data_IF_986050803493
#
_entry.id   IF_986050803493
#
_cell.length_a   1.000
_cell.length_b   1.000
_cell.length_c   1.000
_cell.angle_alpha   90.00
_cell.angle_beta   90.00
_cell.angle_gamma   90.00
#
_symmetry.space_group_name_H-M   'P 1'
#
loop_
_entity.id
_entity.type
_entity.pdbx_description
1 polymer ?
#
# COMPACT_ATOMS: atom_id res chain seq x y z
N UNK A 1 12.83 12.10 -25.90
CA UNK A 1 12.33 11.62 -24.96
C UNK A 1 14.03 10.96 -24.26
N UNK A 2 14.62 11.57 -23.74
CA UNK A 2 16.47 10.66 -23.36
C UNK A 2 16.05 10.31 -21.97
N UNK A 3 16.22 9.49 -21.86
CA UNK A 3 16.57 8.75 -20.18
C UNK A 3 17.80 7.91 -20.64
N UNK A 4 17.99 8.69 -19.01
CA UNK A 4 19.73 8.32 -18.86
C UNK A 4 19.18 6.85 -17.57
N UNK A 5 19.60 5.58 -18.12
CA UNK A 5 19.59 4.78 -17.39
C UNK A 5 20.43 4.65 -16.44
N UNK A 6 19.81 4.80 -14.83
CA UNK A 6 20.93 4.16 -13.87
C UNK A 6 21.24 2.86 -13.91
N UNK A 7 22.26 2.26 -14.35
CA UNK A 7 22.90 0.66 -14.93
C UNK A 7 24.21 0.72 -14.33
N UNK A 8 24.86 -0.02 -14.09
CA UNK A 8 26.22 -0.45 -13.74
C UNK A 8 26.89 -0.12 -12.53
N UNK A 9 28.03 0.64 -12.90
CA UNK A 9 28.89 1.48 -11.95
C UNK A 9 28.39 2.14 -10.72
N UNK A 10 27.04 2.91 -11.51
CA UNK A 10 26.30 3.95 -10.85
C UNK A 10 25.01 3.75 -10.41
N UNK A 11 24.98 2.26 -10.41
CA UNK A 11 23.80 1.80 -9.23
C UNK A 11 23.73 1.85 -8.30
N UNK A 12 22.85 2.56 -7.20
CA UNK A 12 23.28 2.34 -5.47
C UNK A 12 22.95 1.26 -4.68
N UNK A 13 22.52 0.17 -5.47
CA UNK A 13 22.49 -1.26 -5.09
C UNK A 13 23.02 -2.21 -6.06
N UNK A 14 23.34 -3.29 -5.29
CA UNK A 14 23.94 -4.53 -5.75
C UNK A 14 23.37 -5.04 -7.26
N UNK A 15 24.28 -5.85 -8.36
CA UNK A 15 24.21 -6.54 -9.39
C UNK A 15 23.05 -7.46 -9.21
N UNK A 16 22.05 -7.41 -10.04
CA UNK A 16 21.01 -8.20 -10.15
C UNK A 16 19.86 -8.25 -8.86
N UNK A 17 20.10 -6.82 -8.49
CA UNK A 17 18.89 -6.81 -7.06
C UNK A 17 17.73 -6.95 -7.35
N UNK A 18 17.51 -6.69 -8.82
CA UNK A 18 15.94 -6.26 -9.57
C UNK A 18 15.64 -5.00 -9.15
N UNK A 19 16.39 -4.08 -9.06
CA UNK A 19 16.32 -2.36 -8.83
C UNK A 19 15.57 -2.34 -10.34
N UNK A 20 14.08 -1.53 -9.93
CA UNK A 20 12.78 -1.41 -10.72
C UNK A 20 11.88 -2.49 -10.70
N UNK A 21 11.86 -3.48 -9.99
CA UNK A 21 11.09 -4.34 -10.08
C UNK A 21 9.38 -3.63 -9.78
N UNK A 22 9.54 -2.61 -8.58
CA UNK A 22 8.63 -1.98 -8.19
C UNK A 22 8.94 -0.63 -8.46
N UNK A 23 7.74 0.33 -8.54
CA UNK A 23 8.15 1.67 -8.67
C UNK A 23 6.69 2.95 -8.16
N UNK A 24 7.11 3.99 -7.49
CA UNK A 24 5.78 4.46 -6.99
C UNK A 24 6.89 6.25 -7.18
N UNK A 25 5.84 7.07 -7.12
CA UNK A 25 5.93 8.63 -6.89
C UNK A 25 5.40 9.27 -5.80
N UNK A 26 6.00 9.99 -4.69
CA UNK A 26 5.41 10.71 -3.96
C UNK A 26 6.17 12.32 -3.37
N UNK A 27 5.84 12.81 -2.55
CA UNK A 27 6.79 13.79 -1.91
C UNK A 27 7.27 13.61 -0.97
N UNK A 28 8.45 12.35 -1.26
CA UNK A 28 9.00 11.58 0.52
C UNK A 28 10.25 12.38 0.89
N UNK A 29 10.76 13.78 0.42
CA UNK A 29 11.89 14.04 0.69
C UNK A 29 11.56 15.41 0.85
N UNK A 30 12.12 15.81 2.02
CA UNK A 30 11.69 17.41 2.20
C UNK A 30 12.42 18.54 1.42
N UNK A 31 11.67 20.03 0.91
CA UNK A 31 12.09 20.65 -0.21
C UNK A 31 13.76 20.85 -0.47
N UNK A 32 14.17 20.92 0.67
CA UNK A 32 15.58 21.47 0.65
C UNK A 32 16.22 19.94 0.07
N UNK A 33 16.12 18.89 -0.26
CA UNK A 33 16.63 17.79 -0.43
C UNK A 33 16.28 17.54 -1.85
N UNK A 34 14.96 17.90 -2.45
CA UNK A 34 14.23 17.59 -3.56
C UNK A 34 14.75 18.49 -5.04
N UNK A 35 15.73 18.91 -4.61
CA UNK A 35 16.36 19.81 -6.27
C UNK A 35 15.36 21.27 -6.48
N UNK A 36 14.23 21.41 -5.67
CA UNK A 36 13.09 22.30 -6.19
C UNK A 36 12.40 21.66 -7.09
N UNK A 37 11.92 20.24 -6.70
CA UNK A 37 10.94 19.46 -7.34
C UNK A 37 9.95 19.23 -6.46
N UNK A 38 8.81 18.78 -6.89
CA UNK A 38 7.31 18.32 -5.94
C UNK A 38 7.84 17.19 -5.81
N UNK A 39 8.27 16.25 -6.74
CA UNK A 39 8.28 14.67 -6.63
C UNK A 39 8.94 14.30 -6.53
N UNK A 40 9.49 12.88 -6.13
CA UNK A 40 10.51 12.04 -5.81
C UNK A 40 9.75 10.83 -6.04
N UNK A 41 10.87 10.10 -6.70
CA UNK A 41 10.41 8.36 -7.40
C UNK A 41 11.42 7.43 -6.01
N UNK A 42 10.50 6.33 -5.62
CA UNK A 42 10.66 5.23 -4.88
C UNK A 42 10.74 4.10 -5.93
N UNK A 43 11.69 3.29 -6.13
CA UNK A 43 12.09 2.25 -6.68
C UNK A 43 12.98 1.08 -5.78
N UNK A 44 11.82 -0.13 -6.27
CA UNK A 44 11.78 -1.50 -5.56
C UNK A 44 13.59 -2.09 -5.69
N UNK A 45 13.90 -2.48 -5.16
CA UNK A 45 15.19 -3.47 -5.74
C UNK A 45 15.37 -5.12 -4.36
N UNK A 46 14.23 -5.64 -4.61
CA UNK A 46 13.96 -6.68 -3.67
C UNK A 46 14.60 -7.88 -3.26
N UNK A 47 15.92 -8.00 -4.28
CA UNK A 47 17.25 -8.69 -3.94
C UNK A 47 18.21 -8.39 -3.14
N UNK A 48 18.54 -7.05 -2.98
CA UNK A 48 19.46 -6.69 -2.85
C UNK A 48 20.53 -6.41 -1.31
N UNK A 49 21.19 -6.94 -1.03
CA UNK A 49 21.64 -7.34 0.17
C UNK A 49 20.95 -8.31 1.12
N UNK A 50 20.92 -9.27 0.11
CA UNK A 50 19.94 -10.41 1.16
C UNK A 50 18.58 -9.66 1.74
N UNK A 51 18.13 -8.95 2.07
CA UNK A 51 16.44 -8.54 2.59
C UNK A 51 16.18 -7.80 1.81
N UNK A 52 16.40 -7.13 0.72
CA UNK A 52 16.32 -6.28 -0.41
C UNK A 52 16.24 -4.68 0.21
N UNK A 53 15.68 -3.63 -0.70
CA UNK A 53 15.87 -2.22 -0.62
C UNK A 53 14.86 -1.27 -1.63
N UNK A 54 15.06 -0.32 -1.21
CA UNK A 54 14.22 0.73 -1.65
C UNK A 54 15.05 1.60 -1.39
N UNK A 55 15.30 2.14 -3.12
CA UNK A 55 15.72 3.39 -3.28
C UNK A 55 14.90 4.75 -3.66
N UNK A 56 14.99 5.70 -2.90
CA UNK A 56 14.33 7.24 -3.19
C UNK A 56 15.37 7.70 -4.27
N UNK A 57 15.07 8.26 -5.27
CA UNK A 57 15.23 9.31 -6.37
C UNK A 57 14.52 10.67 -6.62
N UNK A 58 15.75 11.47 -7.22
CA UNK A 58 14.76 13.26 -7.49
C UNK A 58 15.65 13.28 -8.75
N UNK A 59 14.68 13.68 -9.26
CA UNK A 59 15.29 14.57 -10.80
C UNK A 59 15.19 16.09 -10.60
N UNK A 60 17.02 15.83 -10.00
CA UNK A 60 17.48 17.32 -10.60
C UNK A 60 17.42 17.82 -11.76
N UNK A 61 18.37 19.14 -11.92
CA UNK A 61 18.36 20.09 -13.36
C UNK A 61 19.20 19.75 -14.13
N UNK A 62 19.54 18.63 -13.89
CA UNK A 62 20.63 17.67 -14.80
C UNK A 62 19.74 16.86 -14.90
N UNK A 63 18.86 15.73 -16.59
CA UNK A 63 18.27 15.13 -17.14
C UNK A 63 18.86 13.81 -15.98
N UNK A 64 19.16 13.87 -15.24
CA UNK A 64 20.33 12.00 -14.18
C UNK A 64 19.35 12.04 -13.28
N UNK A 65 18.42 10.97 -12.77
CA UNK A 65 18.08 10.52 -11.28
C UNK A 65 19.31 11.07 -10.48
N UNK A 66 19.04 11.52 -9.36
CA UNK A 66 20.03 11.70 -8.19
C UNK A 66 19.70 10.75 -7.04
N UNK A 67 20.28 9.91 -6.03
CA UNK A 67 19.73 9.23 -5.59
C UNK A 67 19.69 9.53 -3.99
N UNK A 68 18.99 9.81 -3.42
CA UNK A 68 18.80 10.71 -2.07
C UNK A 68 18.75 10.05 -0.88
N UNK A 69 18.72 8.78 -0.98
CA UNK A 69 17.89 7.72 -0.22
C UNK A 69 18.28 6.46 -0.04
N UNK A 70 18.49 5.15 0.52
CA UNK A 70 18.73 3.84 0.42
C UNK A 70 18.05 3.19 1.93
N UNK A 71 16.69 3.05 1.23
CA UNK A 71 15.89 2.01 3.04
C UNK A 71 16.45 0.60 2.54
N UNK A 72 16.59 -0.44 3.99
CA UNK A 72 17.21 -1.49 3.65
C UNK A 72 15.87 -2.20 4.20
N UNK A 73 15.59 -3.37 4.10
CA UNK A 73 15.05 -4.29 4.59
C UNK A 73 15.60 -4.76 5.60
N UNK A 74 14.71 -5.45 7.21
CA UNK A 74 15.31 -6.13 8.11
C UNK A 74 15.19 -7.59 8.32
N UNK A 75 14.33 -7.87 7.49
CA UNK A 75 14.19 -9.54 7.26
C UNK A 75 14.94 -10.26 6.49
N UNK A 76 15.71 -10.98 6.56
CA UNK A 76 16.52 -11.80 5.12
C UNK A 76 15.22 -12.54 4.38
N UNK A 77 15.92 -12.89 2.77
CA UNK A 77 15.00 -13.25 2.11
C UNK A 77 13.43 -12.56 2.13
N UNK A 78 12.64 -11.76 2.83
CA UNK A 78 11.79 -10.96 2.83
C UNK A 78 11.23 -10.53 1.39
N UNK A 79 12.62 -9.95 0.51
CA UNK A 79 12.17 -9.20 -0.85
C UNK A 79 11.65 -8.14 -0.55
N UNK A 80 11.98 -7.13 0.93
CA UNK A 80 11.76 -5.46 0.56
C UNK A 80 11.77 -5.03 -0.27
N UNK A 81 10.56 -4.17 -0.55
CA UNK A 81 10.84 -3.67 -1.83
C UNK A 81 9.67 -4.20 -3.50
N UNK A 82 9.36 -5.54 -3.04
CA UNK A 82 8.66 -6.31 -4.06
C UNK A 82 7.82 -5.54 -4.80
N UNK A 83 6.61 -4.84 -4.23
CA UNK A 83 5.90 -3.59 -4.33
C UNK A 83 5.64 -2.62 -3.52
N UNK A 84 5.31 -1.30 -4.52
CA UNK A 84 5.23 -0.14 -3.75
C UNK A 84 4.31 0.45 -4.01
N UNK A 85 3.89 1.43 -2.91
CA UNK A 85 2.41 2.58 -3.68
C UNK A 85 3.13 3.57 -2.59
N UNK A 86 2.69 4.66 -2.95
CA UNK A 86 2.22 5.79 -1.97
C UNK A 86 0.75 6.25 -1.94
N UNK A 87 0.68 7.04 -0.37
CA UNK A 87 -0.65 7.48 0.09
C UNK A 87 -0.63 8.33 0.91
N UNK A 88 -1.36 9.02 1.04
CA UNK A 88 -1.57 10.43 1.69
C UNK A 88 -2.91 10.09 2.74
N UNK A 89 -2.53 8.98 3.89
CA UNK A 89 -3.65 8.16 4.76
C UNK A 89 -3.85 9.43 5.96
N UNK A 90 -3.16 10.37 5.76
CA UNK A 90 -3.06 11.03 7.08
C UNK A 90 -3.79 12.56 6.86
N UNK A 91 -3.88 13.03 5.12
CA UNK A 91 -4.09 13.80 4.52
C UNK A 91 -3.64 14.90 4.97
N UNK A 92 -2.09 15.01 5.26
CA UNK A 92 -1.19 16.10 5.70
C UNK A 92 -0.78 16.71 4.26
N UNK A 93 -0.67 16.34 3.30
CA UNK A 93 -0.50 16.87 1.89
C UNK A 93 0.87 15.83 1.65
N UNK A 94 1.45 14.95 2.02
CA UNK A 94 2.73 14.31 2.60
C UNK A 94 2.25 12.92 2.11
N UNK A 95 2.57 12.29 0.87
CA UNK A 95 2.14 10.81 0.55
C UNK A 95 3.12 9.62 1.76
N UNK A 96 2.54 9.07 2.03
CA UNK A 96 3.24 8.11 2.75
C UNK A 96 4.05 7.32 2.33
N UNK A 97 5.17 6.38 2.31
CA UNK A 97 5.39 4.96 1.48
C UNK A 97 5.09 3.94 2.15
N UNK A 98 4.50 3.13 1.44
CA UNK A 98 4.31 1.46 1.52
C UNK A 98 4.84 0.39 0.95
N UNK A 99 6.60 -0.05 1.69
CA UNK A 99 6.79 -1.20 0.98
C UNK A 99 6.33 -2.37 1.68
N UNK A 100 6.05 -3.34 0.67
CA UNK A 100 5.79 -4.52 0.66
C UNK A 100 6.86 -5.81 0.79
N UNK A 101 7.40 -6.95 1.11
CA UNK A 101 8.13 -7.45 1.66
C UNK A 101 7.01 -9.02 1.60
N UNK A 102 6.57 -9.67 0.32
CA UNK A 102 5.97 -10.86 0.83
C UNK A 102 6.38 -12.03 1.08
N UNK A 103 7.68 -12.32 1.44
CA UNK A 103 8.47 -13.50 1.68
C UNK A 103 8.87 -13.14 3.24
N UNK A 104 8.52 -11.74 3.98
CA UNK A 104 8.64 -11.95 5.14
C UNK A 104 8.02 -13.33 6.44
N UNK A 105 8.62 -13.48 7.35
CA UNK A 105 8.65 -14.77 7.88
C UNK A 105 8.97 -14.36 9.45
N UNK A 106 8.11 -13.64 10.55
CA UNK A 106 8.26 -13.32 11.61
C UNK A 106 7.35 -14.03 12.48
N UNK A 107 7.49 -15.04 13.14
CA UNK A 107 5.91 -15.15 14.13
C UNK A 107 5.07 -16.01 13.54
N UNK A 108 5.39 -16.70 12.48
CA UNK A 108 4.31 -17.43 11.51
C UNK A 108 3.62 -16.34 10.57
N UNK A 109 4.08 -15.04 10.22
CA UNK A 109 3.73 -14.40 9.46
C UNK A 109 3.91 -14.47 8.19
N UNK A 110 2.80 -14.54 6.98
CA UNK A 110 3.32 -15.27 5.46
C UNK A 110 3.44 -13.60 4.72
N UNK A 111 4.22 -12.81 4.94
CA UNK A 111 4.53 -11.66 4.33
C UNK A 111 4.10 -10.39 5.55
N UNK A 112 4.63 -9.14 5.18
CA UNK A 112 4.56 -7.94 5.46
C UNK A 112 4.52 -6.68 4.94
N UNK A 113 3.85 -5.95 4.96
CA UNK A 113 3.69 -3.77 4.81
C UNK A 113 4.59 -3.42 5.22
N UNK A 114 5.23 -2.72 4.92
CA UNK A 114 6.05 -1.68 6.04
C UNK A 114 5.37 -0.53 5.65
N UNK A 115 4.90 0.66 6.56
CA UNK A 115 4.57 1.88 6.55
C UNK A 115 5.44 2.88 7.07
N UNK A 116 5.52 3.81 6.42
CA UNK A 116 6.76 4.47 6.54
C UNK A 116 5.51 5.69 6.21
N UNK A 117 5.58 6.47 7.72
CA UNK A 117 5.23 7.66 7.33
C UNK A 117 6.00 9.11 7.03
N UNK A 118 5.34 10.04 6.54
CA UNK A 118 6.02 11.01 5.78
C UNK A 118 5.20 12.37 6.47
N UNK A 119 6.13 13.54 6.25
CA UNK A 119 5.67 14.81 6.88
C UNK A 119 6.27 15.94 5.95
N UNK A 120 5.95 17.17 6.31
CA UNK A 120 6.83 18.20 5.77
C UNK A 120 8.21 18.15 5.82
N UNK A 121 9.01 17.21 6.68
CA UNK A 121 10.10 16.66 7.41
C UNK A 121 11.07 15.38 6.65
N UNK A 122 10.00 15.34 5.79
CA UNK A 122 10.34 13.89 5.04
C UNK A 122 9.85 12.24 5.80
N UNK A 123 10.41 11.57 5.12
CA UNK A 123 10.24 9.78 5.73
C UNK A 123 10.51 9.87 6.95
N UNK A 124 10.20 9.77 8.12
CA UNK A 124 10.15 9.18 8.87
C UNK A 124 11.22 8.17 9.14
N UNK A 125 12.53 7.99 9.10
CA UNK A 125 13.28 6.86 9.40
C UNK A 125 13.96 6.57 10.93
N UNK A 126 13.50 7.25 11.84
CA UNK A 126 14.02 7.78 12.82
C UNK A 126 13.46 6.71 14.12
N UNK A 127 11.81 6.52 13.65
CA UNK A 127 11.10 5.82 14.23
C UNK A 127 11.20 4.25 13.71
N UNK A 128 11.06 3.07 13.88
CA UNK A 128 10.77 1.75 13.39
C UNK A 128 9.60 2.14 12.43
N UNK A 129 9.34 1.47 11.44
CA UNK A 129 7.83 1.67 10.42
C UNK A 129 7.33 0.49 11.36
N UNK A 130 5.83 1.24 10.92
CA UNK A 130 4.72 -0.22 11.34
C UNK A 130 4.26 -0.70 10.58
N UNK A 131 4.63 -2.18 11.23
CA UNK A 131 4.60 -3.34 10.56
C UNK A 131 2.92 -3.52 10.04
N UNK A 132 2.62 -3.95 8.89
CA UNK A 132 0.97 -4.79 8.75
C UNK A 132 1.19 -6.09 8.34
N UNK A 133 1.03 -7.16 9.50
CA UNK A 133 0.78 -8.34 8.55
C UNK A 133 -0.20 -9.16 8.05
N UNK A 134 -0.34 -9.41 7.37
CA UNK A 134 -1.03 -10.79 7.13
C UNK A 134 -1.95 -11.75 8.02
N UNK A 135 -2.77 -12.77 8.02
CA UNK A 135 -3.01 -13.74 8.78
C UNK A 135 -1.89 -14.43 9.08
N UNK A 136 -1.60 -15.66 10.11
CA UNK A 136 -0.99 -16.26 10.34
C UNK A 136 -0.81 -17.11 9.76
N UNK A 137 -0.31 -17.02 8.76
CA UNK A 137 -0.05 -18.41 7.36
C UNK A 137 0.82 -17.96 6.34
N UNK A 138 1.94 -18.70 6.84
CA UNK A 138 3.24 -18.71 6.55
C UNK A 138 3.29 -18.60 4.34
N UNK A 139 2.53 -18.86 4.04
CA UNK A 139 2.49 -18.70 2.45
C UNK A 139 1.57 -17.76 2.15
N UNK A 140 0.46 -16.98 2.80
CA UNK A 140 -0.73 -16.31 2.42
C UNK A 140 0.48 -15.07 1.66
N UNK A 141 1.62 -14.89 1.69
CA UNK A 141 2.31 -13.88 0.43
C UNK A 141 1.87 -12.34 0.80
N UNK A 142 1.36 -12.25 2.25
CA UNK A 142 0.66 -10.74 2.31
C UNK A 142 1.96 -9.98 1.70
N UNK A 143 1.20 -8.64 1.09
CA UNK A 143 2.04 -7.69 0.35
C UNK A 143 2.50 -8.01 -1.07
N UNK A 144 1.86 -9.04 -1.89
CA UNK A 144 2.18 -9.64 -2.85
C UNK A 144 2.02 -8.27 -4.02
N UNK A 145 0.96 -7.55 -3.63
CA UNK A 145 0.68 -6.50 -4.36
C UNK A 145 0.18 -5.49 -2.96
N UNK A 146 0.41 -4.10 -3.66
CA UNK A 146 -0.36 -2.92 -2.77
C UNK A 146 -0.82 -1.91 -3.82
N UNK A 147 -1.83 -1.22 -2.94
CA UNK A 147 -1.68 -0.10 -3.60
C UNK A 147 -2.76 0.42 -3.00
N UNK A 148 -2.79 2.34 -3.24
CA UNK A 148 -3.88 2.96 -2.53
C UNK A 148 -4.85 2.45 -2.83
N UNK A 149 -6.29 2.64 -2.23
CA UNK A 149 -7.38 2.60 -2.73
C UNK A 149 -8.20 3.94 -2.68
N UNK A 150 -7.74 5.04 -2.89
CA UNK A 150 -8.21 6.54 -2.60
C UNK A 150 -9.21 6.22 -1.31
N UNK A 151 -9.69 7.32 -1.23
CA UNK A 151 -11.01 7.55 0.25
C UNK A 151 -12.21 6.53 -0.24
N UNK A 152 -12.27 4.96 0.17
CA UNK A 152 -13.20 4.52 -0.28
C UNK A 152 -14.48 4.86 0.64
N UNK A 153 -14.08 5.09 1.74
CA UNK A 153 -16.15 5.85 2.79
C UNK A 153 -15.76 6.91 2.84
N UNK A 154 -14.99 7.97 2.17
CA UNK A 154 -15.39 9.50 1.81
C UNK A 154 -15.26 9.94 3.29
N UNK A 155 -14.32 9.58 3.94
CA UNK A 155 -13.82 10.58 5.39
C UNK A 155 -12.94 11.24 5.10
N UNK A 156 -12.30 11.45 3.98
CA UNK A 156 -11.04 12.57 3.65
C UNK A 156 -9.90 12.41 3.99
N UNK A 157 -9.57 10.33 3.61
CA UNK A 157 -8.36 10.57 4.09
C UNK A 157 -8.02 8.99 3.35
N UNK A 158 -7.02 9.21 2.62
CA UNK A 158 -6.84 7.74 1.56
C UNK A 158 -6.62 6.60 2.05
N UNK A 159 -7.27 5.14 1.74
CA UNK A 159 -7.17 4.18 2.33
C UNK A 159 -6.07 2.85 1.16
N UNK A 160 -5.65 1.96 2.05
CA UNK A 160 -4.52 1.23 1.29
C UNK A 160 -5.49 -0.08 1.47
N UNK A 161 -4.82 -0.81 0.02
CA UNK A 161 -5.31 -2.39 -0.13
C UNK A 161 -3.83 -3.01 -0.39
N UNK A 162 -4.19 -4.39 0.35
CA UNK A 162 -3.22 -5.43 0.41
C UNK A 162 -3.78 -7.24 -0.07
N UNK A 163 -2.76 -7.38 -1.11
CA UNK A 163 -2.80 -8.48 -1.45
C UNK A 163 -2.15 -9.76 -1.00
N UNK A 164 -2.82 -10.67 -0.61
CA UNK A 164 -2.47 -11.94 0.00
C UNK A 164 -3.21 -13.65 -1.13
N UNK A 165 -2.11 -12.96 -2.07
CA UNK A 165 -3.26 -14.31 -3.10
C UNK A 165 -2.86 -15.78 -2.61
N UNK A 166 -2.49 -16.11 -1.92
CA UNK A 166 -2.07 -17.43 -1.70
C UNK A 166 -2.30 -18.03 -0.18
N UNK A 167 -3.17 -16.78 0.79
CA UNK A 167 -4.28 -17.16 1.71
C UNK A 167 -4.99 -17.77 1.37
N UNK A 168 -5.57 -18.87 2.45
CA UNK A 168 -6.07 -19.93 1.98
C UNK A 168 -7.82 -19.70 2.03
N UNK A 169 -8.25 -20.78 1.36
CA UNK A 169 -9.32 -20.30 0.55
C UNK A 169 -9.37 -19.51 -0.67
N UNK A 170 -8.38 -19.45 -1.52
CA UNK A 170 -7.87 -19.08 -3.21
C UNK A 170 -8.05 -17.66 -3.04
N UNK A 171 -7.03 -16.94 -1.92
CA UNK A 171 -6.81 -15.71 -1.69
C UNK A 171 -7.40 -14.39 -0.97
N UNK A 172 -7.19 -13.53 -0.52
CA UNK A 172 -7.67 -12.63 0.09
C UNK A 172 -7.29 -11.09 -0.44
N UNK A 173 -7.74 -10.14 0.45
CA UNK A 173 -7.56 -8.62 -0.08
C UNK A 173 -7.96 -7.99 1.38
N UNK A 174 -7.00 -7.10 1.64
CA UNK A 174 -7.15 -6.20 2.87
C UNK A 174 -7.30 -4.90 2.96
N UNK A 175 -8.19 -4.30 3.55
CA UNK A 175 -8.86 -2.98 3.31
C UNK A 175 -8.36 -2.67 5.33
N UNK A 176 -7.31 -1.38 4.90
CA UNK A 176 -6.64 -0.49 5.78
C UNK A 176 -7.16 0.99 5.64
N UNK A 177 -7.99 1.55 6.64
CA UNK A 177 -8.51 2.86 6.73
C UNK A 177 -7.38 4.17 6.91
N UNK A 178 -6.86 5.13 6.66
CA UNK A 178 -6.99 6.49 6.88
C UNK A 178 -7.41 6.80 8.16
N UNK A 179 -6.42 7.63 8.84
CA UNK A 179 -7.14 8.85 9.68
C UNK A 179 -6.15 9.84 10.06
N UNK A 180 -6.72 10.81 10.60
CA UNK A 180 -5.72 12.19 11.33
C UNK A 180 -4.49 11.41 11.82
N UNK A 181 -4.86 10.45 12.44
CA UNK A 181 -3.42 10.05 12.89
C UNK A 181 -2.38 9.05 12.49
N UNK A 182 -2.82 8.72 10.96
CA UNK A 182 -2.07 7.88 10.14
C UNK A 182 -3.19 6.46 10.13
N UNK A 183 -2.76 5.71 8.77
CA UNK A 183 -2.46 4.57 8.33
C UNK A 183 -3.79 3.91 10.05
N UNK A 184 -4.54 2.95 10.13
CA UNK A 184 -5.17 2.61 10.84
C UNK A 184 -4.68 1.01 10.50
N UNK A 185 -3.54 0.39 12.00
CA UNK A 185 -3.19 -0.48 12.16
C UNK A 185 -3.94 -2.03 11.56
N UNK A 186 -5.20 -2.24 12.13
CA UNK A 186 -6.25 -3.30 11.70
C UNK A 186 -6.39 -3.03 10.35
N UNK A 187 -7.07 -4.17 10.09
CA UNK A 187 -7.97 -4.20 8.66
C UNK A 187 -9.33 -4.05 9.01
N UNK A 188 -10.24 -3.07 8.41
CA UNK A 188 -11.39 -2.31 8.39
C UNK A 188 -12.09 -3.77 7.70
N UNK A 189 -11.76 -4.29 6.83
CA UNK A 189 -12.25 -5.36 5.86
C UNK A 189 -11.46 -5.76 5.69
N UNK A 190 -11.90 -7.71 5.21
CA UNK A 190 -11.01 -8.36 4.63
C UNK A 190 -11.47 -9.48 3.67
N UNK A 191 -11.81 -9.37 2.29
CA UNK A 191 -12.33 -10.14 1.37
C UNK A 191 -11.61 -11.21 0.91
N UNK A 192 -12.33 -12.25 1.52
CA UNK A 192 -11.66 -13.58 0.41
C UNK A 192 -12.51 -14.28 -0.44
N UNK A 193 -11.71 -14.67 -1.30
CA UNK A 193 -12.25 -15.39 -2.80
C UNK A 193 -13.51 -16.36 -2.28
N UNK A 194 -13.11 -16.83 -0.88
CA UNK A 194 -14.36 -17.33 -0.83
C UNK A 194 -15.97 -17.24 -0.45
N UNK A 195 -15.79 -15.52 0.17
CA UNK A 195 -16.72 -14.92 0.97
C UNK A 195 -17.28 -14.43 -0.83
N UNK A 196 -16.83 -14.21 -1.70
CA UNK A 196 -17.66 -13.72 -3.36
C UNK A 196 -18.64 -14.85 -3.62
N UNK A 197 -19.20 -14.36 -3.93
CA UNK A 197 -20.68 -14.98 -4.85
C UNK A 197 -20.07 -15.62 -6.30
N UNK A 198 -19.51 -16.95 -6.31
CA UNK A 198 -18.94 -17.74 -7.85
C UNK A 198 -19.78 -18.19 -8.74
N UNK A 199 -20.09 -17.88 -9.86
CA UNK A 199 -20.51 -18.51 -10.81
C UNK A 199 -20.15 -19.84 -11.17
N UNK A 200 -19.53 -20.53 -11.32
CA UNK A 200 -18.91 -21.89 -11.54
C UNK A 200 -17.97 -22.40 -10.82
N UNK A 201 -16.79 -21.92 -10.43
CA UNK A 201 -15.50 -21.99 -9.81
C UNK A 201 -15.06 -21.45 -8.95
N UNK A 202 -14.39 -21.84 -8.12
CA UNK A 202 -13.77 -21.14 -6.68
C UNK A 202 -12.59 -20.33 -7.56
N UNK A 203 -12.09 -19.30 -7.43
CA UNK A 203 -11.08 -17.99 -7.15
C UNK A 203 -10.23 -18.68 -6.75
N UNK A 204 -8.85 -18.50 -7.04
CA UNK A 204 -7.86 -18.86 -7.09
C UNK A 204 -6.19 -17.41 -7.45
N UNK A 205 -5.73 -17.02 -6.07
CA UNK A 205 -4.77 -16.21 -6.62
C UNK A 205 -5.45 -15.03 -5.94
N UNK A 206 -7.00 -15.04 -5.74
CA UNK A 206 -7.37 -13.20 -5.24
C UNK A 206 -7.13 -12.74 -4.63
N UNK A 207 -6.07 -11.31 -4.87
CA UNK A 207 -5.80 -10.44 -4.61
C UNK A 207 -3.86 -10.43 -4.64
N UNK A 208 -3.76 -11.24 -6.26
CA UNK A 208 -2.61 -11.57 -7.03
C UNK A 208 -1.69 -9.83 -7.86
N UNK A 209 -2.55 -9.06 -7.83
CA UNK A 209 -2.84 -7.90 -8.31
C UNK A 209 -3.44 -7.09 -8.19
N UNK A 210 -3.47 -5.50 -7.74
CA UNK A 210 -4.78 -4.40 -7.41
C UNK A 210 -4.59 -3.32 -8.01
N UNK A 211 -5.73 -2.20 -7.87
CA UNK A 211 -5.45 -1.07 -8.63
C UNK A 211 -6.58 -1.04 -7.54
N UNK A 212 -6.45 0.73 -7.41
CA UNK A 212 -7.65 1.40 -6.68
C UNK A 212 -7.52 2.76 -6.96
N UNK A 213 -8.75 3.60 -6.24
CA UNK A 213 -8.46 5.37 -6.11
C UNK A 213 -9.11 5.73 -7.32
N UNK A 214 -10.41 5.08 -8.11
CA UNK A 214 -11.09 5.13 -9.31
C UNK A 214 -12.42 4.70 -8.34
N UNK A 215 -13.26 6.02 -9.08
CA UNK A 215 -15.14 5.57 -8.56
C UNK A 215 -15.34 4.89 -9.98
N UNK A 216 -15.67 4.05 -10.41
CA UNK A 216 -16.01 2.85 -11.59
C UNK A 216 -17.56 3.24 -11.73
N UNK A 217 -18.32 3.36 -10.89
CA UNK A 217 -19.80 3.27 -10.57
C UNK A 217 -20.09 4.56 -10.64
N UNK A 218 -19.40 5.33 -10.41
CA UNK A 218 -20.03 7.21 -10.22
C UNK A 218 -21.01 8.01 -9.28
N UNK A 219 -21.02 6.87 -7.87
CA UNK A 219 -21.27 6.73 -6.49
C UNK A 219 -20.69 7.23 -5.60
N UNK A 220 -19.39 8.16 -6.00
CA UNK A 220 -18.52 8.76 -4.98
C UNK A 220 -17.73 8.46 -4.09
N UNK A 221 -17.85 6.84 -4.05
CA UNK A 221 -16.59 6.05 -3.50
C UNK A 221 -15.42 5.50 -4.75
N UNK A 222 -14.57 5.23 -4.00
CA UNK A 222 -13.29 4.88 -4.88
C UNK A 222 -13.41 3.43 -4.82
N UNK A 223 -13.56 2.73 -6.16
CA UNK A 223 -13.47 1.38 -6.20
C UNK A 223 -11.89 0.47 -6.07
N UNK A 224 -11.98 -0.99 -5.92
CA UNK A 224 -11.12 -1.72 -5.70
C UNK A 224 -11.03 -3.22 -7.15
N UNK A 225 -10.36 -2.74 -8.00
CA UNK A 225 -9.73 -3.61 -9.03
C UNK A 225 -9.09 -4.83 -8.57
N UNK A 226 -9.44 -6.55 -8.67
CA UNK A 226 -8.40 -7.33 -8.41
C UNK A 226 -8.25 -8.32 -9.05
N UNK A 227 -6.93 -8.63 -9.57
CA UNK A 227 -6.67 -9.42 -10.59
C UNK A 227 -6.62 -11.08 -9.74
N UNK A 228 -6.78 -12.21 -10.26
CA UNK A 228 -6.82 -13.56 -9.67
C UNK A 228 -6.49 -14.62 -10.97
N UNK A 229 -5.11 -14.36 -11.69
CA UNK A 229 -4.75 -14.67 -12.55
C UNK A 229 -4.73 -16.51 -12.76
N UNK A 230 -4.59 -17.19 -11.49
CA UNK A 230 -4.80 -18.66 -12.29
C UNK A 230 -6.26 -18.82 -12.52
N UNK A 231 -7.33 -17.93 -12.16
CA UNK A 231 -8.38 -18.21 -12.77
C UNK A 231 -8.92 -17.55 -14.01
N UNK A 232 -8.34 -16.82 -14.65
CA UNK A 232 -8.32 -15.84 -15.68
C UNK A 232 -9.57 -14.76 -15.49
N UNK A 233 -9.84 -14.12 -13.84
CA UNK A 233 -10.16 -12.80 -13.67
C UNK A 233 -10.15 -12.31 -12.87
N UNK A 234 -11.05 -11.27 -13.41
CA UNK A 234 -10.59 -9.62 -12.56
C UNK A 234 -12.57 -9.45 -11.64
N UNK A 235 -11.81 -8.71 -10.44
CA UNK A 235 -13.20 -8.82 -9.46
C UNK A 235 -13.14 -6.97 -9.51
N UNK A 236 -13.78 -6.40 -9.40
CA UNK A 236 -14.24 -4.94 -9.05
C UNK A 236 -14.88 -4.96 -7.72
N UNK A 237 -14.27 -4.87 -6.56
CA UNK A 237 -14.71 -4.41 -5.52
C UNK A 237 -15.63 -2.92 -5.17
N UNK A 238 -16.50 -2.89 -5.54
CA UNK A 238 -17.19 -1.62 -5.96
C UNK A 238 -17.29 -1.13 -4.19
N UNK A 239 -17.05 0.00 -4.03
CA UNK A 239 -16.86 0.50 -2.40
C UNK A 239 -19.13 1.15 -2.45
N UNK A 240 -19.01 1.09 -1.18
CA UNK A 240 -20.68 1.63 -0.80
C UNK A 240 -20.69 2.75 0.32
N UNK A 241 -21.76 3.43 0.39
CA UNK A 241 -21.59 4.38 1.37
C UNK A 241 -21.49 3.37 2.93
N UNK A 242 -20.78 4.23 3.90
CA UNK A 242 -20.61 3.62 4.87
C UNK A 242 -21.27 4.54 6.37
N UNK A 243 -22.33 3.84 7.01
CA UNK A 243 -23.31 4.46 7.88
C UNK A 243 -22.71 4.10 9.08
N UNK A 244 -21.77 5.11 9.38
CA UNK A 244 -21.24 5.18 11.51
C UNK A 244 -22.65 6.03 11.96
N UNK A 245 -23.01 4.86 12.86
CA UNK A 245 -24.37 4.77 13.86
C UNK A 245 -23.90 5.24 15.34
N UNK A 246 -23.59 6.43 15.24
CA UNK A 246 -23.30 6.80 16.62
C UNK A 246 -24.62 7.33 17.53
N UNK A 247 -24.67 5.75 18.53
CA UNK A 247 -25.70 6.00 19.59
C UNK A 247 -25.51 6.89 20.28
N UNK A 248 -25.59 8.30 20.39
CA UNK A 248 -25.56 9.03 22.13
C UNK A 248 -27.03 8.53 23.35
N UNK A 249 -26.31 8.09 24.24
CA UNK A 249 -27.25 7.87 25.31
C UNK A 249 -27.39 9.16 25.92
N UNK A 250 -27.89 10.06 25.00
CA UNK A 250 -28.80 11.32 26.31
C UNK A 250 -29.88 11.41 26.36
N UNK A 251 -30.60 11.98 28.01
CA UNK A 251 -31.50 11.72 28.13
C UNK A 251 -32.76 12.10 26.99
N UNK A 252 -33.90 11.38 27.19
CA UNK A 252 -34.77 11.32 25.98
C UNK A 252 -35.60 12.61 26.86
N UNK A 253 -35.87 13.72 25.99
CA UNK A 253 -36.62 14.75 25.93
C UNK A 253 -37.87 14.05 25.63
N UNK A 254 -38.65 13.84 26.53
CA UNK A 254 -40.44 13.44 25.88
C UNK A 254 -41.00 14.89 25.54
N UNK A 255 -41.19 15.29 24.16
CA UNK A 255 -42.08 16.25 24.24
C UNK A 255 -43.25 16.07 23.92
N UNK A 256 -44.47 16.34 25.19
CA UNK A 256 -45.64 16.34 24.98
C UNK A 256 -46.35 16.68 23.71
N UNK A 257 -47.15 15.60 22.80
CA UNK A 257 -47.93 15.93 21.96
C UNK A 257 -49.14 16.72 22.44
N UNK A 258 -48.93 18.29 22.03
CA UNK A 258 -50.12 18.96 22.35
C UNK A 258 -51.19 18.34 21.61
N UNK A 259 -52.86 18.28 22.36
CA UNK A 259 -53.82 18.18 21.64
C UNK A 259 -54.18 19.08 20.54
#
# INVERSE_FOLDING_TARGET
>A
MYHSPVQGKDSPVDKYSYLGMAVTSGNFLPAARNCGEFLSYAVGAPRSNGTGQVVIFVKCHSELLSVQLVISGDNFASQFGYALTAADVDSDGYSDLFVAAPFYHRDHAGGAVYYYRNTAAGLDLATPPTLLLGAASSEARFGFAVSSAGDVNSDGFEDLVVGAPYEAGGGAVYLYQGSAAGLRTRPSQVVRASDLPTSAQPLVTFGYSLSGGLDMDLNNHSDVLVGAYQSDAVVILRARPVIDIITWFGEFIVIPLSQ
#
